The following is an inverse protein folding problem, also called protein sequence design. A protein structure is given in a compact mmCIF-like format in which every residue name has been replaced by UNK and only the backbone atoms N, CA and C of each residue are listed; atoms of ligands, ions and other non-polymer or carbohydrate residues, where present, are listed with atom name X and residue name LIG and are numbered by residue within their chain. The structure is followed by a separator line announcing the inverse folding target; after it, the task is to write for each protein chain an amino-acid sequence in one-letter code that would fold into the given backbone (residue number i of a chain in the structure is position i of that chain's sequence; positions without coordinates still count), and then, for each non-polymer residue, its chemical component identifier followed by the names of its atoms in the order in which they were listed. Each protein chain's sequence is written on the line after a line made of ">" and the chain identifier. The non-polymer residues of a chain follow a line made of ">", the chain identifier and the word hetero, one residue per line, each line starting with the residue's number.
data_IF_475085003850
#
_entry.id   IF_475085003850
#
_cell.length_a   1.000
_cell.length_b   1.000
_cell.length_c   1.000
_cell.angle_alpha   90.00
_cell.angle_beta   90.00
_cell.angle_gamma   90.00
#
_symmetry.space_group_name_H-M   'P 1'
#
loop_
_entity.id
_entity.type
_entity.pdbx_description
1 polymer ?
#
# COMPACT_ATOMS: atom_id res chain seq x y z
N UNK A 1 -56.16 0.52 -3.37
CA UNK A 1 -54.96 -0.39 -3.70
C UNK A 1 -53.82 -0.07 -4.13
N UNK A 2 -54.01 0.55 -5.20
CA UNK A 2 -53.17 1.15 -6.59
C UNK A 2 -52.42 2.58 -6.14
N UNK A 3 -53.75 3.45 -5.73
CA UNK A 3 -52.85 4.77 -5.32
C UNK A 3 -52.28 4.55 -3.97
N UNK A 4 -52.23 4.15 -2.96
CA UNK A 4 -51.31 3.35 -1.48
C UNK A 4 -50.01 3.02 -2.28
N UNK A 5 -49.85 2.08 -3.35
CA UNK A 5 -48.87 1.84 -3.94
C UNK A 5 -48.03 2.86 -4.00
N UNK A 6 -48.71 3.75 -5.22
CA UNK A 6 -47.66 5.03 -6.30
C UNK A 6 -47.90 6.08 -5.12
N UNK A 7 -48.18 6.18 -3.77
CA UNK A 7 -47.56 7.33 -3.09
C UNK A 7 -46.43 6.26 -2.09
N UNK A 8 -46.44 5.06 -1.62
CA UNK A 8 -45.39 4.51 -1.59
C UNK A 8 -43.86 4.68 -2.29
N UNK A 9 -44.38 4.28 -3.47
CA UNK A 9 -43.87 4.40 -4.47
C UNK A 9 -42.47 6.10 -4.45
N UNK A 10 -43.43 6.92 -4.53
CA UNK A 10 -42.97 8.11 -4.50
C UNK A 10 -41.95 8.48 -3.08
N UNK A 11 -42.63 7.99 -2.26
CA UNK A 11 -42.25 8.23 -0.85
C UNK A 11 -40.58 7.40 -0.15
N UNK A 12 -40.63 5.98 -1.01
CA UNK A 12 -39.23 5.16 -1.27
C UNK A 12 -38.16 6.16 -2.63
N UNK A 13 -38.72 6.47 -3.57
CA UNK A 13 -37.67 7.54 -4.64
C UNK A 13 -37.56 8.57 -3.81
N UNK A 14 -38.53 9.34 -3.42
CA UNK A 14 -37.71 10.49 -1.96
C UNK A 14 -36.88 9.76 -1.19
N UNK A 15 -37.14 9.17 -0.42
CA UNK A 15 -35.73 8.56 0.69
C UNK A 15 -34.60 7.96 -0.24
N UNK A 16 -34.54 7.52 -1.27
CA UNK A 16 -33.67 6.70 -1.63
C UNK A 16 -32.80 8.10 -2.51
N UNK A 17 -33.33 9.32 -2.62
CA UNK A 17 -32.60 10.50 -3.36
C UNK A 17 -31.72 10.92 -1.86
N UNK A 18 -32.67 11.28 -1.06
CA UNK A 18 -32.34 12.23 0.10
C UNK A 18 -30.62 10.85 0.80
N UNK A 19 -30.66 9.74 1.09
CA UNK A 19 -30.00 9.02 1.44
C UNK A 19 -28.58 9.16 0.54
N UNK A 20 -28.99 9.08 -0.74
CA UNK A 20 -27.64 9.45 -1.48
C UNK A 20 -27.15 10.47 -1.75
N UNK A 21 -27.56 11.74 -1.42
CA UNK A 21 -27.49 12.93 -0.88
C UNK A 21 -26.93 13.42 0.53
N UNK A 22 -26.87 12.57 1.39
CA UNK A 22 -26.86 12.57 2.83
C UNK A 22 -25.49 11.60 2.85
N UNK A 23 -25.03 10.38 2.35
CA UNK A 23 -23.60 9.72 1.65
C UNK A 23 -22.53 10.46 1.23
N UNK A 24 -23.72 11.32 0.56
CA UNK A 24 -22.05 12.00 -0.56
C UNK A 24 -21.90 13.41 0.17
N UNK A 25 -22.50 14.04 0.91
CA UNK A 25 -22.16 15.16 2.20
C UNK A 25 -21.51 14.28 3.05
N UNK A 26 -21.52 13.05 3.70
CA UNK A 26 -20.73 12.57 4.44
C UNK A 26 -19.47 12.18 4.17
N UNK A 27 -19.19 11.46 3.04
CA UNK A 27 -17.88 10.98 2.42
C UNK A 27 -17.01 11.98 1.87
N UNK A 28 -17.70 13.04 1.54
CA UNK A 28 -16.90 14.79 1.53
C UNK A 28 -16.38 14.92 2.86
N UNK A 29 -17.23 15.09 4.03
CA UNK A 29 -16.77 15.27 5.35
C UNK A 29 -15.55 14.71 5.71
N UNK A 30 -15.90 13.67 5.91
CA UNK A 30 -14.97 12.38 6.02
C UNK A 30 -13.33 12.44 5.21
N UNK A 31 -13.36 13.02 3.66
CA UNK A 31 -12.40 12.99 2.98
C UNK A 31 -11.69 14.81 3.28
N UNK A 32 -12.32 15.26 3.93
CA UNK A 32 -11.87 16.93 4.69
C UNK A 32 -10.80 16.19 6.47
N UNK A 33 -11.88 15.45 6.94
CA UNK A 33 -11.34 15.18 8.37
C UNK A 33 -9.71 14.60 8.14
N UNK A 34 -10.16 13.40 7.26
CA UNK A 34 -8.60 12.72 6.87
C UNK A 34 -7.76 13.75 6.57
N UNK A 35 -7.65 14.38 5.66
CA UNK A 35 -6.35 15.23 5.04
C UNK A 35 -6.02 16.03 5.98
N UNK A 36 -7.09 16.74 6.86
CA UNK A 36 -6.97 18.01 8.07
C UNK A 36 -5.63 16.93 9.13
N UNK A 37 -6.32 15.44 9.37
CA UNK A 37 -5.68 14.74 10.51
C UNK A 37 -4.37 14.91 9.93
N UNK A 38 -4.22 14.42 8.60
CA UNK A 38 -2.96 13.93 7.66
C UNK A 38 -1.91 15.33 7.82
N UNK A 39 -2.40 16.62 7.60
CA UNK A 39 -1.85 17.70 7.37
C UNK A 39 -1.45 17.97 9.41
N UNK A 40 -1.71 18.07 10.18
CA UNK A 40 -1.63 17.63 11.99
C UNK A 40 -0.37 16.51 11.65
N UNK A 41 -0.54 15.52 11.25
CA UNK A 41 0.43 14.38 11.62
C UNK A 41 1.61 14.87 11.07
N UNK A 42 1.85 15.02 9.29
CA UNK A 42 3.01 15.95 9.19
C UNK A 42 3.84 17.24 9.63
N UNK A 43 2.72 18.19 10.51
CA UNK A 43 3.18 18.74 11.25
C UNK A 43 3.76 18.43 12.73
N UNK A 44 3.60 17.62 13.09
CA UNK A 44 3.55 16.86 14.17
C UNK A 44 4.99 16.47 14.25
N UNK A 45 4.80 15.72 13.23
CA UNK A 45 6.42 14.30 12.61
C UNK A 45 7.52 15.64 12.48
N UNK A 46 7.51 16.61 11.46
CA UNK A 46 7.86 17.89 11.30
C UNK A 46 8.85 18.64 12.74
N UNK A 47 7.78 18.66 13.64
CA UNK A 47 8.27 19.31 14.88
C UNK A 47 9.15 18.39 15.99
N UNK A 48 8.79 16.84 15.98
CA UNK A 48 9.56 15.76 16.31
C UNK A 48 11.18 15.91 15.54
N UNK A 49 11.34 15.91 14.26
CA UNK A 49 12.19 15.91 13.85
C UNK A 49 12.95 17.08 14.08
N UNK A 50 12.62 18.17 14.37
CA UNK A 50 12.96 19.62 14.84
C UNK A 50 13.39 19.42 16.33
N UNK A 51 12.88 19.16 16.94
CA UNK A 51 12.94 18.64 18.76
C UNK A 51 14.45 17.81 18.65
N UNK A 52 14.56 16.37 17.82
CA UNK A 52 15.18 15.69 18.20
C UNK A 52 16.39 15.80 16.90
N UNK A 53 16.58 16.75 15.88
CA UNK A 53 17.43 16.28 14.57
C UNK A 53 19.05 16.89 14.95
N UNK A 54 19.31 17.52 16.51
CA UNK A 54 20.69 17.43 16.45
C UNK A 54 21.27 16.81 17.37
N UNK A 55 21.43 15.96 17.55
CA UNK A 55 22.62 15.27 18.33
C UNK A 55 23.34 14.08 18.08
N UNK A 56 23.54 13.74 16.65
CA UNK A 56 24.46 12.51 16.76
C UNK A 56 25.90 12.92 16.58
N UNK A 57 26.18 13.47 17.24
CA UNK A 57 27.69 13.82 17.67
C UNK A 57 27.88 13.96 19.15
N UNK A 58 27.76 13.16 19.86
CA UNK A 58 28.06 12.64 21.31
C UNK A 58 29.45 12.28 21.17
N UNK A 59 30.66 13.22 20.99
CA UNK A 59 31.83 13.39 20.98
C UNK A 59 32.25 13.07 22.57
N UNK A 60 33.14 11.40 23.08
CA UNK A 60 32.71 11.29 24.36
C UNK A 60 34.22 12.14 25.79
N UNK A 61 33.11 12.73 26.29
CA UNK A 61 33.78 13.67 27.40
C UNK A 61 35.42 13.18 27.73
N UNK A 62 36.10 13.51 27.36
CA UNK A 62 37.69 12.97 27.41
C UNK A 62 38.02 13.98 28.96
N UNK A 63 38.17 13.03 29.98
CA UNK A 63 38.41 13.43 31.35
C UNK A 63 39.96 12.68 31.19
N UNK A 64 40.49 14.17 32.59
CA UNK A 64 41.71 13.50 32.67
C UNK A 64 41.72 12.96 34.41
N UNK A 65 42.84 11.68 34.15
CA UNK A 65 43.00 11.02 35.02
C UNK A 65 43.76 11.82 36.83
N UNK A 66 42.69 11.33 37.69
CA UNK A 66 43.08 11.98 38.83
C UNK A 66 44.50 11.46 39.52
N UNK A 67 45.52 11.49 40.06
CA UNK A 67 46.46 10.79 41.01
C UNK A 67 46.01 10.02 42.25
N UNK A 68 46.43 8.68 42.41
CA UNK A 68 45.66 7.86 43.29
C UNK A 68 47.12 8.09 44.69
N UNK A 69 45.91 7.63 45.31
CA UNK A 69 47.18 8.29 46.88
C UNK A 69 47.66 6.90 47.67
N UNK A 70 48.68 7.12 48.00
CA UNK A 70 49.58 5.98 48.05
C UNK A 70 48.51 4.41 49.08
N UNK A 71 47.81 5.17 49.71
CA UNK A 71 47.07 3.76 50.90
C UNK A 71 45.91 3.05 50.19
N UNK A 72 45.32 3.57 48.57
CA UNK A 72 44.23 3.47 47.61
C UNK A 72 44.76 1.96 47.47
N UNK A 73 44.09 0.59 48.14
CA UNK A 73 44.16 -0.76 46.94
C UNK A 73 44.06 -0.77 45.49
N UNK A 74 45.25 -1.62 44.98
CA UNK A 74 45.16 -2.08 43.83
C UNK A 74 43.94 -2.83 43.82
N UNK A 75 42.95 -1.97 42.51
CA UNK A 75 42.09 -2.90 41.80
C UNK A 75 42.00 -4.07 41.86
N UNK A 76 41.46 -4.92 42.81
CA UNK A 76 41.49 -6.25 42.11
C UNK A 76 40.68 -6.89 41.49
N UNK A 77 41.11 -7.90 39.90
CA UNK A 77 40.71 -8.08 39.06
C UNK A 77 39.56 -9.06 39.07
N UNK A 78 38.23 -7.94 39.78
CA UNK A 78 36.70 -9.00 40.00
C UNK A 78 36.66 -9.41 38.65
N UNK A 79 36.30 -10.91 38.78
CA UNK A 79 35.74 -11.59 37.83
C UNK A 79 33.92 -11.27 37.69
N UNK A 80 34.55 -9.65 37.19
CA UNK A 80 33.32 -8.45 36.50
C UNK A 80 32.38 -9.64 36.00
N UNK A 81 31.10 -10.24 36.45
CA UNK A 81 30.37 -9.73 36.18
C UNK A 81 29.99 -8.41 35.34
N UNK A 82 30.12 -8.35 33.85
CA UNK A 82 29.86 -7.12 32.96
C UNK A 82 28.39 -6.31 33.57
N UNK A 83 28.40 -5.14 34.28
CA UNK A 83 27.17 -4.06 34.42
C UNK A 83 26.87 -4.88 32.76
N UNK A 84 25.39 -5.21 32.74
CA UNK A 84 24.91 -4.69 31.31
C UNK A 84 24.96 -3.78 30.72
N UNK A 85 25.56 -3.03 29.80
CA UNK A 85 25.31 -1.74 28.48
C UNK A 85 24.24 -1.58 29.20
N UNK A 86 23.72 -0.36 29.51
CA UNK A 86 22.40 0.34 29.57
C UNK A 86 22.01 1.04 28.27
N UNK A 87 22.33 0.64 27.09
CA UNK A 87 22.03 1.12 26.03
C UNK A 87 21.17 -0.24 25.22
N UNK A 88 19.87 0.61 25.26
CA UNK A 88 19.10 -0.02 24.43
C UNK A 88 19.61 -0.32 23.27
N UNK A 89 20.05 -1.60 22.51
CA UNK A 89 20.55 -1.79 21.60
C UNK A 89 19.44 -1.89 20.45
N UNK A 90 19.04 -0.70 19.52
CA UNK A 90 18.04 -0.77 18.59
C UNK A 90 18.27 -1.74 17.39
N UNK A 91 19.61 -1.98 17.68
CA UNK A 91 19.68 -3.14 16.13
C UNK A 91 19.22 -4.46 16.86
N UNK A 92 18.84 -4.90 15.79
CA UNK A 92 18.23 -6.26 15.88
C UNK A 92 18.97 -7.02 15.82
N UNK A 93 19.34 -8.12 16.26
CA UNK A 93 20.37 -9.16 16.46
C UNK A 93 20.24 -9.80 15.08
N UNK A 94 21.30 -10.86 14.65
CA UNK A 94 20.89 -11.28 13.27
C UNK A 94 20.28 -12.68 13.50
N UNK A 95 19.87 -12.96 14.59
CA UNK A 95 18.81 -13.95 15.17
C UNK A 95 17.62 -13.27 14.94
N UNK A 96 17.09 -12.07 15.48
CA UNK A 96 15.97 -11.82 15.46
C UNK A 96 16.10 -11.34 13.52
N UNK A 97 16.87 -10.74 13.08
CA UNK A 97 16.51 -10.47 11.52
C UNK A 97 16.00 -12.01 10.89
N UNK A 98 16.86 -12.89 11.13
CA UNK A 98 16.61 -14.08 10.23
C UNK A 98 15.70 -14.80 10.84
N UNK A 99 14.81 -14.25 12.41
CA UNK A 99 13.34 -14.65 12.70
C UNK A 99 12.36 -14.14 11.42
N UNK A 100 12.48 -12.89 12.12
CA UNK A 100 11.38 -11.84 10.47
C UNK A 100 11.42 -12.48 9.33
N UNK A 101 12.93 -12.65 8.90
CA UNK A 101 13.01 -12.85 7.25
C UNK A 101 12.68 -14.42 7.23
N UNK A 102 12.48 -15.31 8.10
CA UNK A 102 11.77 -16.58 8.18
C UNK A 102 10.17 -16.26 7.96
N UNK A 103 9.51 -15.40 8.60
CA UNK A 103 8.78 -14.85 9.27
C UNK A 103 7.75 -14.04 8.08
N UNK A 104 8.74 -13.34 7.50
CA UNK A 104 8.20 -12.66 5.84
C UNK A 104 8.21 -13.55 4.93
N UNK A 105 9.22 -14.34 4.93
CA UNK A 105 9.21 -15.19 3.98
C UNK A 105 8.07 -16.29 3.52
N UNK A 106 6.94 -16.46 5.08
CA UNK A 106 6.19 -17.31 5.37
C UNK A 106 5.04 -17.03 4.60
N UNK A 107 4.81 -15.69 4.40
CA UNK A 107 3.66 -14.71 3.98
C UNK A 107 3.82 -14.19 2.56
N UNK A 108 4.93 -14.72 1.92
CA UNK A 108 5.31 -14.45 0.59
C UNK A 108 4.64 -16.18 -0.09
N UNK A 109 4.39 -16.83 0.44
CA UNK A 109 3.58 -18.10 -0.17
C UNK A 109 2.24 -17.71 -0.14
N UNK A 110 1.58 -17.73 -1.10
CA UNK A 110 0.31 -17.72 -0.56
C UNK A 110 -0.03 -19.43 -0.74
N UNK A 111 -0.71 -19.56 0.67
CA UNK A 111 -0.85 -20.75 1.20
C UNK A 111 -2.63 -20.51 1.15
N UNK A 112 -3.04 -20.91 0.40
CA UNK A 112 -4.81 -20.81 0.20
C UNK A 112 -5.13 -21.46 1.71
N UNK A 113 -5.78 -20.72 2.52
CA UNK A 113 -6.39 -21.33 3.93
C UNK A 113 -7.01 -22.81 3.73
N UNK A 114 -6.13 -24.12 4.22
CA UNK A 114 -6.91 -25.14 5.14
C UNK A 114 -7.28 -24.91 6.44
N UNK A 115 -8.52 -24.75 6.59
CA UNK A 115 -9.17 -24.82 7.77
C UNK A 115 -9.24 -26.66 8.44
N UNK A 116 -8.81 -26.49 9.65
CA UNK A 116 -9.30 -27.71 10.84
C UNK A 116 -10.59 -27.61 11.03
N UNK A 117 -11.58 -28.24 10.58
CA UNK A 117 -12.79 -28.94 10.87
C UNK A 117 -13.84 -28.29 12.14
N UNK A 118 -14.87 -27.92 11.67
CA UNK A 118 -16.12 -28.02 12.73
C UNK A 118 -17.06 -27.72 11.89
N UNK A 119 -17.93 -28.74 11.89
CA UNK A 119 -19.56 -28.81 11.03
C UNK A 119 -20.75 -27.43 11.33
N UNK A 120 -21.17 -27.67 10.37
CA UNK A 120 -22.82 -26.39 10.75
C UNK A 120 -22.65 -25.17 10.07
N UNK A 121 -23.74 -24.97 9.10
CA UNK A 121 -24.72 -24.07 8.62
C UNK A 121 -24.42 -22.92 7.81
N UNK A 122 -24.30 -23.10 6.43
CA UNK A 122 -24.76 -21.86 5.64
C UNK A 122 -25.57 -20.48 5.82
N UNK A 123 -25.21 -19.33 5.67
CA UNK A 123 -26.06 -19.42 4.12
C UNK A 123 -24.98 -18.82 3.17
N UNK A 124 -25.44 -19.72 2.19
CA UNK A 124 -25.02 -18.55 0.85
C UNK A 124 -24.76 -17.09 0.41
N UNK A 125 -23.55 -17.04 -0.08
CA UNK A 125 -23.56 -15.50 -0.63
C UNK A 125 -22.41 -15.52 -1.78
N UNK A 126 -22.76 -14.98 -2.58
CA UNK A 126 -22.02 -15.87 -4.14
C UNK A 126 -20.52 -15.95 -4.18
N UNK A 127 -20.57 -17.30 -4.95
CA UNK A 127 -19.44 -17.35 -5.52
C UNK A 127 -18.66 -16.19 -6.54
N UNK A 128 -17.60 -15.70 -6.41
CA UNK A 128 -17.37 -14.89 -6.88
C UNK A 128 -16.88 -15.54 -8.73
N UNK A 129 -17.71 -15.01 -9.60
CA UNK A 129 -17.59 -15.70 -11.04
C UNK A 129 -16.13 -15.64 -11.36
N UNK A 130 -15.71 -16.72 -11.62
CA UNK A 130 -14.29 -17.17 -11.80
C UNK A 130 -13.71 -16.90 -13.54
N UNK A 131 -14.62 -15.51 -14.21
CA UNK A 131 -14.98 -15.10 -15.22
C UNK A 131 -13.76 -14.43 -16.27
N UNK A 132 -13.16 -13.62 -15.65
CA UNK A 132 -12.15 -12.40 -16.11
C UNK A 132 -10.88 -12.41 -15.68
N UNK A 133 -9.88 -13.57 -15.62
CA UNK A 133 -8.67 -13.76 -15.23
C UNK A 133 -7.99 -12.83 -16.76
N UNK A 134 -7.71 -11.65 -17.15
CA UNK A 134 -7.31 -10.99 -18.28
C UNK A 134 -5.74 -12.02 -18.09
N UNK A 135 -5.71 -12.54 -19.30
CA UNK A 135 -4.43 -12.95 -19.99
C UNK A 135 -3.12 -11.72 -20.33
N UNK A 136 -2.24 -11.56 -19.25
CA UNK A 136 -1.73 -10.34 -19.12
C UNK A 136 0.06 -11.05 -18.57
N UNK A 137 0.91 -10.72 -19.64
CA UNK A 137 2.49 -10.79 -19.58
C UNK A 137 3.73 -9.78 -20.25
N UNK A 138 4.54 -9.78 -19.96
CA UNK A 138 5.20 -9.02 -20.29
C UNK A 138 6.68 -10.01 -20.91
N UNK A 139 7.07 -9.53 -21.79
CA UNK A 139 8.07 -10.44 -22.48
C UNK A 139 8.93 -9.58 -23.64
N UNK A 140 10.05 -9.68 -23.49
CA UNK A 140 11.23 -8.78 -24.32
C UNK A 140 10.74 -7.52 -24.50
N UNK A 141 9.95 -6.91 -23.87
CA UNK A 141 9.66 -5.28 -23.90
C UNK A 141 8.65 -5.12 -24.12
N UNK A 142 7.86 -6.38 -24.69
CA UNK A 142 6.40 -6.31 -25.31
C UNK A 142 5.22 -6.50 -24.19
N UNK A 143 4.35 -6.24 -24.28
CA UNK A 143 3.20 -6.54 -22.98
C UNK A 143 2.23 -7.56 -24.17
N UNK A 144 2.12 -8.58 -23.57
CA UNK A 144 1.12 -9.48 -24.09
C UNK A 144 -0.46 -9.33 -23.23
N UNK A 145 -1.81 -9.19 -24.18
CA UNK A 145 -2.83 -8.50 -22.98
C UNK A 145 -4.02 -9.30 -24.05
N UNK A 146 -4.82 -10.25 -23.94
CA UNK A 146 -5.58 -10.38 -24.43
C UNK A 146 -6.14 -10.97 -26.03
N UNK A 147 -4.79 -11.72 -25.63
CA UNK A 147 -4.18 -12.64 -27.03
C UNK A 147 -3.55 -11.75 -27.94
N UNK A 148 -3.06 -10.40 -27.28
CA UNK A 148 -2.32 -9.57 -28.67
C UNK A 148 -1.14 -8.95 -28.07
N UNK A 149 -0.43 -9.18 -28.86
CA UNK A 149 1.15 -8.13 -28.24
C UNK A 149 1.36 -6.91 -28.78
N UNK A 150 1.27 -6.09 -27.90
CA UNK A 150 1.25 -4.60 -27.47
C UNK A 150 3.25 -3.73 -27.41
N UNK A 151 3.23 -2.55 -27.89
CA UNK A 151 4.40 -2.29 -28.08
C UNK A 151 4.48 -0.99 -27.38
N UNK A 152 5.78 -0.44 -27.40
CA UNK A 152 6.12 0.98 -26.80
C UNK A 152 5.43 1.97 -28.46
N UNK A 153 5.36 3.25 -28.36
CA UNK A 153 4.26 3.95 -28.92
C UNK A 153 3.07 3.45 -29.74
N UNK A 154 2.36 2.28 -28.97
CA UNK A 154 1.36 2.49 -29.48
C UNK A 154 0.29 2.59 -28.55
N UNK A 155 -0.73 3.49 -29.80
CA UNK A 155 -1.97 4.07 -29.25
C UNK A 155 -3.37 2.79 -28.63
N UNK A 156 -3.41 3.33 -27.42
CA UNK A 156 -5.04 1.87 -26.91
C UNK A 156 -5.90 3.06 -26.18
N UNK A 157 -7.04 2.26 -26.17
CA UNK A 157 -7.48 3.01 -25.15
C UNK A 157 -7.82 2.17 -23.66
N UNK A 158 -7.67 2.91 -22.55
CA UNK A 158 -7.49 2.24 -21.15
C UNK A 158 -9.01 2.43 -20.15
N UNK A 159 -9.49 1.23 -19.71
CA UNK A 159 -10.20 1.73 -19.17
C UNK A 159 -10.45 1.13 -17.36
N UNK A 160 -10.49 2.08 -16.74
CA UNK A 160 -11.15 1.90 -15.19
C UNK A 160 -12.21 1.14 -14.95
N UNK A 161 -12.02 0.66 -13.65
CA UNK A 161 -13.10 0.11 -13.39
C UNK A 161 -14.72 0.75 -12.92
N UNK A 162 -14.28 1.88 -12.69
CA UNK A 162 -15.21 2.85 -13.26
C UNK A 162 -15.74 3.36 -14.45
N UNK A 163 -15.13 2.68 -15.67
CA UNK A 163 -15.82 2.96 -17.40
C UNK A 163 -15.60 4.05 -17.72
N UNK A 164 -14.69 4.49 -17.17
CA UNK A 164 -13.86 5.71 -17.20
C UNK A 164 -12.71 5.40 -18.29
N UNK A 165 -12.73 5.68 -19.69
CA UNK A 165 -11.88 5.59 -21.16
C UNK A 165 -11.17 6.93 -21.20
N UNK A 166 -9.99 6.43 -21.10
CA UNK A 166 -8.79 7.33 -21.62
C UNK A 166 -8.05 6.97 -22.71
N UNK A 167 -7.67 7.88 -23.61
CA UNK A 167 -6.93 7.74 -24.66
C UNK A 167 -5.27 7.54 -24.67
N UNK A 168 -4.61 6.36 -24.79
CA UNK A 168 -3.10 6.78 -24.24
C UNK A 168 -2.45 6.21 -25.39
N UNK A 169 -1.12 6.33 -25.05
CA UNK A 169 -0.21 5.60 -25.88
C UNK A 169 1.07 5.16 -24.82
N UNK A 170 1.56 3.96 -25.30
CA UNK A 170 2.31 2.93 -24.51
C UNK A 170 3.77 3.95 -24.43
N UNK A 171 4.18 4.29 -23.33
CA UNK A 171 5.74 5.22 -23.28
C UNK A 171 6.78 4.22 -23.30
N UNK A 172 6.69 3.13 -22.22
CA UNK A 172 7.95 2.09 -21.76
C UNK A 172 6.58 1.00 -21.38
N UNK A 173 7.64 -0.12 -21.48
CA UNK A 173 7.21 -1.84 -21.12
C UNK A 173 8.44 -2.08 -20.27
N UNK A 174 7.89 -1.78 -18.81
CA UNK A 174 9.54 -2.71 -17.89
C UNK A 174 8.88 -4.19 -17.56
N UNK A 175 9.89 -4.15 -16.93
CA UNK A 175 9.60 -5.81 -16.67
C UNK A 175 8.34 -6.60 -15.92
N UNK A 176 7.73 -5.66 -15.21
CA UNK A 176 6.40 -5.69 -14.47
C UNK A 176 5.25 -4.69 -14.27
N UNK A 177 6.08 -4.09 -15.28
CA UNK A 177 4.64 -2.45 -15.90
C UNK A 177 5.05 -1.94 -16.80
N UNK A 178 4.02 -1.09 -17.07
CA UNK A 178 4.10 -0.47 -18.38
C UNK A 178 3.67 1.12 -18.01
N UNK A 179 4.66 2.04 -18.62
CA UNK A 179 3.90 3.14 -18.89
C UNK A 179 3.22 3.82 -19.60
N UNK A 180 1.97 5.05 -19.56
CA UNK A 180 0.85 5.10 -20.75
C UNK A 180 1.46 6.80 -20.23
N UNK A 181 0.88 7.58 -21.58
CA UNK A 181 1.09 8.72 -21.79
C UNK A 181 -0.64 9.13 -22.11
N UNK A 182 -1.34 9.84 -21.27
CA UNK A 182 -2.62 10.11 -21.92
C UNK A 182 -2.91 11.29 -22.93
N UNK A 183 -3.00 11.09 -23.99
CA UNK A 183 -3.48 11.88 -25.02
C UNK A 183 -3.83 13.39 -25.03
N UNK A 184 -4.99 13.86 -24.34
CA UNK A 184 -5.05 14.61 -23.23
C UNK A 184 -4.51 15.60 -23.27
N UNK A 185 -3.99 15.69 -21.71
CA UNK A 185 -3.15 16.25 -21.31
C UNK A 185 -1.31 15.67 -21.04
N UNK A 186 -0.82 15.14 -22.02
CA UNK A 186 0.34 14.47 -21.94
C UNK A 186 0.82 13.89 -20.40
N UNK A 187 0.05 13.83 -19.90
CA UNK A 187 -0.13 12.80 -18.38
C UNK A 187 0.43 11.43 -18.16
N UNK A 188 1.82 11.11 -17.71
CA UNK A 188 2.17 10.06 -17.51
C UNK A 188 1.50 9.16 -16.87
N UNK A 189 1.08 8.17 -16.76
CA UNK A 189 0.60 7.09 -15.92
C UNK A 189 1.49 5.52 -15.85
N UNK A 190 1.52 5.28 -14.57
CA UNK A 190 2.20 3.97 -14.30
C UNK A 190 1.25 2.75 -14.45
N UNK A 191 1.21 1.81 -14.83
CA UNK A 191 0.34 0.42 -14.66
C UNK A 191 1.18 -1.27 -14.48
N UNK A 192 0.97 -1.44 -13.58
CA UNK A 192 1.67 -2.76 -13.05
C UNK A 192 0.64 -3.75 -13.45
N UNK A 193 1.33 -4.58 -13.77
CA UNK A 193 0.87 -6.16 -14.39
C UNK A 193 -0.23 -6.88 -13.67
N UNK A 194 -0.03 -7.10 -12.87
CA UNK A 194 -1.13 -7.39 -11.63
C UNK A 194 -2.43 -6.31 -11.05
N UNK A 195 -2.33 -5.46 -11.60
CA UNK A 195 -3.13 -4.80 -12.23
C UNK A 195 -4.12 -4.62 -13.32
N UNK A 196 -3.57 -5.13 -14.75
CA UNK A 196 -4.10 -5.94 -15.38
C UNK A 196 -4.39 -6.75 -15.65
N UNK A 197 -3.91 -7.99 -14.79
CA UNK A 197 -4.63 -9.55 -14.38
C UNK A 197 -5.65 -9.49 -13.49
N UNK A 198 -5.81 -8.30 -13.04
CA UNK A 198 -6.82 -8.22 -11.85
C UNK A 198 -8.45 -7.53 -12.75
N UNK A 199 -7.74 -6.79 -13.65
CA UNK A 199 -9.01 -6.42 -14.37
C UNK A 199 -9.25 -4.37 -13.95
N UNK A 200 -8.43 -4.56 -13.02
CA UNK A 200 -8.56 -2.94 -12.63
C UNK A 200 -8.11 -2.14 -13.70
N UNK A 201 -7.15 -2.44 -14.57
CA UNK A 201 -7.54 -1.34 -15.59
C UNK A 201 -7.86 -2.73 -17.14
N UNK A 202 -8.16 -2.28 -18.12
CA UNK A 202 -8.79 -3.00 -19.55
C UNK A 202 -8.13 -2.29 -20.40
N UNK A 203 -7.06 -3.06 -21.23
CA UNK A 203 -6.82 -2.10 -22.37
C UNK A 203 -7.81 -2.56 -23.42
N UNK A 204 -8.14 -1.77 -24.58
CA UNK A 204 -8.58 -2.09 -25.66
C UNK A 204 -7.89 -1.27 -26.75
N UNK A 205 -8.09 -1.64 -28.10
CA UNK A 205 -7.20 -1.02 -29.19
C UNK A 205 -8.16 -0.04 -29.69
N UNK A 206 -6.97 0.96 -30.23
CA UNK A 206 -7.66 1.75 -30.84
C UNK A 206 -7.48 1.53 -32.10
N UNK A 207 -8.48 1.48 -33.08
CA UNK A 207 -8.56 1.28 -34.47
C UNK A 207 -7.50 2.28 -34.70
N UNK A 208 -6.60 2.76 -35.85
CA UNK A 208 -6.20 3.45 -36.72
C UNK A 208 -7.41 3.42 -37.76
N UNK A 209 -8.08 4.82 -37.74
CA UNK A 209 -8.54 5.30 -39.15
C UNK A 209 -7.82 5.43 -40.18
#
# INVERSE_FOLDING_TARGET
>A
QTEQVERNYIKEKKAAVKEFEDKKVELKENLIAELEEKKKMIENEKLTMELTGDSMEVKPIMTRKLRRRPNDPVPIPDKRRKPAPDILNYLLTDEQIMEDLRTLNKLKSPKRPASPSSPEHLPATPAESPAQRFEARIEDGKLYYDKRWYHKSQAIYLESKDNQKLSCVISSVGANEIWVRKTSDSTKMRIYLGQLQRGLFVIRRRSAA
#
